data_IF_006651403624
#
_entry.id   IF_006651403624
#
_cell.length_a   1.000
_cell.length_b   1.000
_cell.length_c   1.000
_cell.angle_alpha   90.00
_cell.angle_beta   90.00
_cell.angle_gamma   90.00
#
_symmetry.space_group_name_H-M   'P 1'
#
loop_
_entity.id
_entity.type
_entity.pdbx_description
1 polymer ?
#
# COMPACT_ATOMS: atom_id res chain seq x y z
N UNK A 1 2.30 20.50 9.77
CA UNK A 1 1.65 18.60 9.65
C UNK A 1 3.06 18.21 9.07
N UNK A 2 3.71 17.11 9.48
CA UNK A 2 5.09 16.57 9.48
C UNK A 2 4.78 15.34 8.61
N UNK A 3 4.48 15.77 7.11
CA UNK A 3 4.52 14.42 6.40
C UNK A 3 5.71 13.89 6.18
N UNK A 4 6.10 12.67 7.15
CA UNK A 4 7.42 12.23 7.33
C UNK A 4 6.69 11.12 5.74
N UNK A 5 7.75 11.40 5.19
CA UNK A 5 8.20 10.98 3.44
C UNK A 5 8.36 9.14 4.05
N UNK A 6 6.90 8.15 3.55
CA UNK A 6 7.51 6.97 3.79
C UNK A 6 8.72 6.38 2.86
N UNK A 7 9.94 5.82 3.86
CA UNK A 7 11.19 5.23 3.09
C UNK A 7 10.98 4.19 2.22
N UNK A 8 10.63 3.96 1.32
CA UNK A 8 9.88 2.44 0.18
C UNK A 8 11.24 2.07 -0.12
N UNK A 9 11.86 0.87 0.51
CA UNK A 9 13.07 0.37 0.20
C UNK A 9 12.90 -1.12 -0.80
N UNK A 10 12.51 -0.86 -1.89
CA UNK A 10 11.70 -2.15 -3.09
C UNK A 10 13.41 -2.53 -3.79
N UNK A 11 13.84 -3.63 -3.40
CA UNK A 11 14.85 -4.00 -5.03
C UNK A 11 15.40 -3.67 -5.78
N UNK A 12 16.21 -2.60 -6.01
CA UNK A 12 16.69 -1.87 -7.38
C UNK A 12 17.35 -2.85 -8.25
N UNK A 13 16.67 -3.24 -8.96
CA UNK A 13 17.00 -4.41 -9.96
C UNK A 13 16.15 -4.75 -11.08
N UNK A 14 14.98 -4.48 -11.16
CA UNK A 14 14.07 -4.66 -12.50
C UNK A 14 13.17 -3.39 -12.30
N UNK A 15 13.07 -3.29 -14.22
CA UNK A 15 12.55 -2.20 -14.25
C UNK A 15 11.42 -0.99 -14.14
N UNK A 16 11.36 -0.72 -13.78
CA UNK A 16 10.23 0.14 -13.05
C UNK A 16 8.78 0.24 -13.95
N UNK A 17 7.54 -0.15 -13.19
CA UNK A 17 6.83 -0.17 -14.42
C UNK A 17 6.17 1.20 -14.81
N UNK A 18 6.16 1.29 -15.71
CA UNK A 18 5.43 2.92 -16.53
C UNK A 18 3.88 2.56 -16.27
N UNK A 19 3.40 3.51 -15.16
CA UNK A 19 2.01 3.73 -14.57
C UNK A 19 1.39 4.64 -15.30
N UNK A 20 2.17 5.58 -16.03
CA UNK A 20 1.40 6.76 -16.61
C UNK A 20 0.48 5.93 -17.99
N UNK A 21 -0.90 6.46 -17.46
CA UNK A 21 -1.53 5.80 -18.69
C UNK A 21 -2.80 4.58 -18.25
N UNK A 22 -2.13 4.01 -16.88
CA UNK A 22 -2.71 2.67 -16.40
C UNK A 22 -4.58 3.95 -15.73
N UNK A 23 -5.61 2.53 -15.27
CA UNK A 23 -6.86 3.11 -14.88
C UNK A 23 -6.54 3.70 -13.66
N UNK A 24 -6.59 4.69 -12.53
CA UNK A 24 -6.20 5.13 -11.31
C UNK A 24 -5.23 5.89 -11.28
N UNK A 25 -4.41 5.85 -12.26
CA UNK A 25 -2.65 6.73 -11.82
C UNK A 25 -3.21 7.84 -11.44
N UNK A 26 -4.25 8.73 -11.74
CA UNK A 26 -4.39 9.80 -11.49
C UNK A 26 -5.14 10.33 -10.33
N UNK A 27 -5.35 9.24 -9.77
CA UNK A 27 -6.05 9.39 -8.30
C UNK A 27 -5.05 8.65 -7.22
N UNK A 28 -3.94 8.29 -7.64
CA UNK A 28 -3.02 7.84 -6.61
C UNK A 28 -1.86 9.60 -6.58
N UNK A 29 -1.60 9.62 -5.10
CA UNK A 29 -0.66 10.38 -4.70
C UNK A 29 0.79 10.36 -5.51
N UNK A 30 1.59 11.08 -5.53
CA UNK A 30 2.74 10.90 -6.17
C UNK A 30 3.78 9.71 -5.27
N UNK A 31 3.59 10.02 -4.15
CA UNK A 31 4.12 8.96 -3.41
C UNK A 31 3.72 7.02 -3.59
N UNK A 32 2.70 7.28 -3.52
CA UNK A 32 1.62 6.11 -4.32
C UNK A 32 2.05 4.96 -5.79
N UNK A 33 2.46 6.89 -6.44
CA UNK A 33 2.98 6.58 -7.72
C UNK A 33 3.87 5.77 -7.64
N UNK A 34 4.72 6.39 -7.34
CA UNK A 34 6.46 5.52 -6.88
C UNK A 34 6.08 4.43 -6.30
N UNK A 35 5.38 4.26 -5.39
CA UNK A 35 5.13 2.76 -5.10
C UNK A 35 4.82 1.99 -5.59
N UNK A 36 3.45 2.14 -5.88
CA UNK A 36 3.44 1.02 -7.16
C UNK A 36 4.44 1.26 -8.80
N UNK A 37 4.88 1.65 -9.12
CA UNK A 37 5.91 1.71 -10.29
C UNK A 37 7.19 0.73 -9.36
N UNK A 38 7.53 0.89 -8.20
CA UNK A 38 8.42 0.32 -7.51
C UNK A 38 7.99 -1.56 -7.21
N UNK A 39 6.49 -1.46 -6.90
CA UNK A 39 6.12 -2.87 -6.52
C UNK A 39 5.86 -3.77 -7.88
N UNK A 40 6.02 -3.00 -9.38
CA UNK A 40 5.10 -2.89 -10.37
C UNK A 40 3.85 -3.78 -9.98
N UNK A 41 2.73 -3.08 -9.87
CA UNK A 41 1.47 -2.95 -8.82
C UNK A 41 0.75 -2.19 -9.95
N UNK A 42 -0.32 -2.47 -10.40
CA UNK A 42 -1.33 -1.74 -11.15
C UNK A 42 -2.41 -0.76 -10.22
N UNK A 43 -2.37 0.52 -10.56
CA UNK A 43 -3.09 1.64 -9.83
C UNK A 43 -4.45 1.07 -8.94
N UNK A 44 -5.14 0.20 -9.87
CA UNK A 44 -6.58 -0.13 -9.12
C UNK A 44 -6.58 -1.49 -8.44
N UNK A 45 -5.52 -2.36 -8.42
CA UNK A 45 -5.16 -3.20 -7.62
C UNK A 45 -4.34 -2.72 -6.14
N UNK A 46 -3.70 -1.64 -6.48
CA UNK A 46 -2.99 -0.81 -4.69
C UNK A 46 -4.41 -0.30 -4.36
N UNK A 47 -5.39 0.56 -4.83
CA UNK A 47 -6.62 0.93 -4.31
C UNK A 47 -7.38 0.27 -4.02
N UNK A 48 -7.68 -1.14 -4.40
CA UNK A 48 -8.54 -2.02 -3.75
C UNK A 48 -7.83 -2.49 -2.60
N UNK A 49 -6.54 -2.91 -2.58
CA UNK A 49 -5.93 -2.83 -1.37
C UNK A 49 -5.69 -2.32 -0.63
N UNK A 50 -5.18 -0.61 -0.69
CA UNK A 50 -5.31 0.36 0.61
C UNK A 50 -6.61 0.34 0.99
N UNK A 51 -7.92 -0.02 0.35
CA UNK A 51 -9.10 0.03 0.82
C UNK A 51 -9.46 -0.55 1.91
N UNK A 52 -9.38 -1.86 1.17
CA UNK A 52 -9.53 -3.58 1.91
C UNK A 52 -8.72 -3.28 3.59
N UNK A 53 -7.35 -2.46 3.19
CA UNK A 53 -6.60 -2.65 4.47
C UNK A 53 -6.77 -2.19 5.62
N UNK A 54 -7.26 -0.30 5.00
CA UNK A 54 -7.67 0.58 6.17
C UNK A 54 -9.00 0.13 6.52
N UNK A 55 -9.86 -0.57 5.86
CA UNK A 55 -11.17 -0.41 6.21
C UNK A 55 -10.86 -1.75 7.77
N UNK A 56 -9.68 -2.99 7.25
CA UNK A 56 -9.57 -3.92 8.22
C UNK A 56 -8.79 -3.15 9.42
N UNK A 57 -7.79 -2.07 9.45
CA UNK A 57 -7.10 -1.48 10.25
C UNK A 57 -8.81 -0.60 11.28
N UNK A 58 -8.91 -0.27 10.98
CA UNK A 58 -10.59 0.48 11.33
C UNK A 58 -11.46 -0.30 11.97
N UNK A 59 -11.33 -1.16 11.48
CA UNK A 59 -12.21 -2.44 12.19
C UNK A 59 -11.49 -3.16 13.41
N UNK A 60 -10.29 -3.29 12.75
CA UNK A 60 -9.62 -3.79 14.28
C UNK A 60 -9.36 -2.69 15.40
N UNK A 61 -9.15 -1.15 14.80
CA UNK A 61 -9.37 -0.59 16.32
C UNK A 61 -10.51 -0.03 16.66
N UNK A 62 -11.80 -0.50 15.91
CA UNK A 62 -13.06 -0.44 17.17
C UNK A 62 -13.13 -1.57 17.79
N UNK A 63 -12.41 -2.52 17.51
CA UNK A 63 -12.26 -3.94 18.64
C UNK A 63 -11.14 -4.04 19.70
N UNK A 64 -10.48 -2.71 19.56
CA UNK A 64 -9.29 -2.83 19.98
C UNK A 64 -8.12 -3.91 20.09
N UNK A 65 -8.04 -4.44 18.46
CA UNK A 65 -7.47 -5.05 18.16
C UNK A 65 -5.94 -4.35 17.61
N UNK A 66 -5.18 -5.36 17.81
CA UNK A 66 -3.40 -4.32 16.66
C UNK A 66 -3.76 -5.27 15.47
N UNK A 67 -3.56 -4.34 14.64
CA UNK A 67 -3.65 -4.88 13.23
C UNK A 67 -2.67 -5.20 12.47
N UNK A 68 -2.43 -6.56 12.64
CA UNK A 68 -1.32 -7.21 11.81
C UNK A 68 -0.55 -6.94 10.61
N UNK A 69 0.47 -7.75 9.92
CA UNK A 69 0.77 -7.42 8.57
C UNK A 69 -0.04 -8.83 7.79
N UNK A 70 0.22 -9.98 8.82
CA UNK A 70 -0.76 -11.21 8.02
C UNK A 70 -2.43 -10.86 8.04
N UNK A 71 -2.95 -9.49 9.14
CA UNK A 71 -4.45 -9.32 8.23
C UNK A 71 -4.53 -8.35 7.26
N UNK A 72 -3.29 -7.87 6.94
CA UNK A 72 -3.25 -7.45 5.86
C UNK A 72 -3.61 -8.05 4.49
N UNK A 73 -2.44 -8.67 4.83
CA UNK A 73 -2.00 -9.96 3.73
C UNK A 73 -3.81 -10.49 3.56
N UNK A 74 -4.26 -11.21 4.41
CA UNK A 74 -5.51 -12.00 4.36
C UNK A 74 -6.92 -11.00 3.53
N UNK A 75 -6.27 -9.51 3.54
CA UNK A 75 -7.55 -8.95 3.36
C UNK A 75 -7.45 -8.48 1.41
N UNK A 76 -5.58 -8.83 1.45
CA UNK A 76 -5.77 -8.27 0.46
C UNK A 76 -5.92 -9.86 -0.71
N UNK A 77 -6.51 -9.60 -1.99
CA UNK A 77 -6.70 -10.88 -3.36
C UNK A 77 -5.57 -10.75 -4.55
N UNK A 78 -4.21 -10.06 -3.81
CA UNK A 78 -2.81 -10.49 -4.46
C UNK A 78 -1.50 -10.48 -3.73
N UNK A 79 -0.61 -10.81 -4.54
CA UNK A 79 0.55 -10.95 -3.88
C UNK A 79 0.97 -10.64 -2.07
N UNK A 80 0.92 -11.60 -1.59
CA UNK A 80 1.25 -11.50 -0.10
C UNK A 80 2.46 -10.56 0.52
N UNK A 81 3.50 -10.68 -0.37
CA UNK A 81 4.82 -9.72 -0.04
C UNK A 81 4.99 -7.94 -0.55
N UNK A 82 3.27 -8.19 -1.61
CA UNK A 82 3.47 -6.52 -2.13
C UNK A 82 2.23 -5.96 -0.64
N UNK A 83 1.10 -6.56 -0.34
CA UNK A 83 0.73 -6.54 1.10
C UNK A 83 1.32 -5.99 2.08
N UNK A 84 2.22 -6.75 2.62
CA UNK A 84 3.76 -6.34 3.43
C UNK A 84 3.70 -5.35 3.40
N UNK A 85 4.66 -4.62 2.38
CA UNK A 85 5.15 -3.79 2.18
C UNK A 85 3.92 -2.14 1.89
N UNK A 86 2.92 -2.83 1.34
CA UNK A 86 1.90 -1.60 1.99
C UNK A 86 1.52 -1.47 2.94
N UNK A 87 1.13 -2.43 4.09
CA UNK A 87 1.17 -2.23 5.21
C UNK A 87 2.29 -1.40 6.23
N UNK A 88 3.49 -2.14 5.70
CA UNK A 88 4.70 -0.95 6.46
C UNK A 88 4.80 0.42 6.09
N UNK A 89 4.05 0.62 5.18
CA UNK A 89 4.52 1.98 3.98
C UNK A 89 2.82 2.77 4.85
N UNK A 90 2.02 2.37 4.86
CA UNK A 90 0.70 2.79 5.98
C UNK A 90 0.68 2.87 7.69
N UNK A 91 1.97 1.93 7.98
CA UNK A 91 2.08 1.96 9.21
C UNK A 91 3.56 2.90 9.72
N UNK A 92 4.36 3.39 8.65
CA UNK A 92 4.91 4.45 8.55
C UNK A 92 4.09 6.01 8.34
N UNK A 93 3.22 5.65 8.01
CA UNK A 93 2.29 6.85 7.77
C UNK A 93 1.23 7.68 8.63
N UNK A 94 1.57 6.33 9.80
CA UNK A 94 0.35 6.24 11.28
C UNK A 94 -1.17 6.61 10.82
N UNK A 95 -1.63 6.04 9.24
CA UNK A 95 -2.28 5.25 8.96
C UNK A 95 -3.37 3.95 9.81
N UNK A 96 -2.69 3.02 9.90
CA UNK A 96 -3.30 1.97 10.90
C UNK A 96 -2.59 1.71 12.12
#
# INVERSE_FOLDING_TARGET
MNFTSPKITWKKGSSSLDIRGLEGANRLHKEERELCSKLRMQPLQYLRGKLAILRGARKARKDNLKFKKVDAQRLVNFDVNKACKLWEFFDQLGWI
#
